data_IF_360961389486
#
_entry.id   IF_360961389486
#
_cell.length_a   1.000
_cell.length_b   1.000
_cell.length_c   1.000
_cell.angle_alpha   90.00
_cell.angle_beta   90.00
_cell.angle_gamma   90.00
#
_symmetry.space_group_name_H-M   'P 1'
#
loop_
_entity.id
_entity.type
_entity.pdbx_description
1 polymer ?
#
# COMPACT_ATOMS: atom_id res chain seq x y z
N UNK A 1 11.28 2.80 14.71
CA UNK A 1 11.34 1.63 15.69
C UNK A 1 12.98 1.09 16.49
N UNK A 2 12.55 1.03 17.75
CA UNK A 2 13.91 1.23 18.37
C UNK A 2 13.79 -0.27 19.14
N UNK A 3 14.60 -0.97 18.37
CA UNK A 3 14.99 -2.73 18.83
C UNK A 3 15.71 -2.80 19.99
N UNK A 4 16.72 -1.86 20.47
CA UNK A 4 17.84 -1.68 21.45
C UNK A 4 17.35 -2.32 22.72
N UNK A 5 15.75 -2.72 23.41
CA UNK A 5 15.42 -3.21 24.16
C UNK A 5 15.06 -4.94 24.65
N UNK A 6 15.29 -5.27 23.48
CA UNK A 6 15.05 -6.86 22.98
C UNK A 6 16.09 -7.49 22.86
N UNK A 7 16.53 -8.90 23.82
CA UNK A 7 17.42 -9.74 23.35
C UNK A 7 17.87 -10.18 22.08
N UNK A 8 18.73 -11.10 21.55
CA UNK A 8 19.18 -11.20 20.45
C UNK A 8 18.40 -12.20 19.70
N UNK A 9 17.70 -13.44 20.40
CA UNK A 9 16.87 -14.25 19.81
C UNK A 9 15.37 -13.18 19.59
N UNK A 10 15.18 -12.53 20.48
CA UNK A 10 14.22 -11.80 19.91
C UNK A 10 13.99 -10.88 18.98
N UNK A 11 14.60 -10.11 18.49
CA UNK A 11 15.43 -9.24 17.58
C UNK A 11 15.18 -10.21 16.19
N UNK A 12 15.85 -11.43 15.96
CA UNK A 12 15.88 -12.47 15.42
C UNK A 12 14.67 -12.70 14.87
N UNK A 13 13.32 -12.88 15.65
CA UNK A 13 11.95 -13.46 15.58
C UNK A 13 11.54 -12.39 15.41
N UNK A 14 11.51 -10.93 15.63
CA UNK A 14 11.02 -9.25 15.57
C UNK A 14 11.24 -9.34 13.48
N UNK A 15 12.28 -9.93 13.02
CA UNK A 15 12.63 -9.54 11.69
C UNK A 15 11.90 -10.22 10.98
N UNK A 16 11.90 -11.88 11.19
CA UNK A 16 11.40 -12.56 10.69
C UNK A 16 9.59 -12.17 10.58
N UNK A 17 9.03 -11.99 11.41
CA UNK A 17 7.71 -11.45 11.81
C UNK A 17 7.32 -10.43 10.69
N UNK A 18 8.40 -9.33 10.80
CA UNK A 18 8.62 -7.91 10.11
C UNK A 18 8.40 -8.30 8.74
N UNK A 19 8.96 -9.08 8.09
CA UNK A 19 9.80 -9.66 6.67
C UNK A 19 8.28 -10.36 6.14
N UNK A 20 7.71 -11.11 7.19
CA UNK A 20 6.44 -11.42 6.44
C UNK A 20 5.02 -10.74 6.72
N UNK A 21 5.13 -9.50 7.72
CA UNK A 21 4.13 -8.86 7.58
C UNK A 21 4.13 -7.68 6.18
N UNK A 22 5.20 -7.26 5.62
CA UNK A 22 5.48 -6.83 5.10
C UNK A 22 5.58 -7.34 2.79
N UNK A 23 5.45 -9.09 3.55
CA UNK A 23 5.01 -9.19 2.10
C UNK A 23 3.51 -9.34 2.11
N UNK A 24 2.80 -9.54 3.46
CA UNK A 24 1.31 -9.56 3.30
C UNK A 24 0.65 -8.04 3.25
N UNK A 25 1.15 -7.22 3.76
CA UNK A 25 0.84 -6.08 3.52
C UNK A 25 0.94 -5.46 2.05
N UNK A 26 1.67 -6.15 1.34
CA UNK A 26 2.32 -5.87 0.14
C UNK A 26 0.64 -6.37 -0.40
N UNK A 27 0.27 -8.26 -0.36
CA UNK A 27 -0.33 -8.35 -1.34
C UNK A 27 -1.62 -7.70 -0.79
N UNK A 28 -2.17 -7.04 0.20
CA UNK A 28 -3.37 -6.66 0.53
C UNK A 28 -3.31 -5.27 -0.47
N UNK A 29 -2.08 -4.45 -0.49
CA UNK A 29 -2.53 -3.65 -1.46
C UNK A 29 -2.36 -3.64 -2.50
N UNK A 30 -1.60 -4.88 -3.61
CA UNK A 30 -2.27 -5.03 -4.44
C UNK A 30 -3.21 -5.34 -4.85
N UNK A 31 -4.33 -6.64 -4.51
CA UNK A 31 -5.74 -7.46 -4.45
C UNK A 31 -6.70 -5.93 -4.37
N UNK A 32 -6.00 -4.59 -3.65
CA UNK A 32 -6.81 -3.65 -3.16
C UNK A 32 -7.06 -2.96 -4.49
N UNK A 33 -5.24 -2.88 -5.03
CA UNK A 33 -5.53 -2.14 -6.20
C UNK A 33 -6.01 -2.70 -7.45
N UNK A 34 -6.00 -4.27 -7.84
CA UNK A 34 -6.55 -4.48 -8.85
C UNK A 34 -8.23 -4.88 -8.66
N UNK A 35 -8.69 -4.89 -7.08
CA UNK A 35 -10.37 -4.71 -7.20
C UNK A 35 -10.61 -2.71 -7.50
N UNK A 36 -9.96 -2.38 -7.41
CA UNK A 36 -9.89 -0.67 -7.82
C UNK A 36 -10.22 -0.35 -8.83
N UNK A 37 -8.78 -0.84 -9.84
CA UNK A 37 -8.69 -0.26 -10.96
C UNK A 37 -9.97 -1.09 -11.68
N UNK A 38 -10.26 -2.39 -11.71
CA UNK A 38 -11.19 -2.91 -12.06
C UNK A 38 -12.40 -2.55 -11.92
N UNK A 39 -13.33 -2.28 -10.93
CA UNK A 39 -14.26 -1.20 -10.59
C UNK A 39 -14.32 -0.05 -11.39
N UNK A 40 -13.39 0.95 -11.06
CA UNK A 40 -13.36 1.94 -11.68
C UNK A 40 -13.34 2.47 -13.47
N UNK A 41 -12.65 1.02 -13.83
CA UNK A 41 -11.92 1.31 -15.38
C UNK A 41 -12.90 0.38 -16.12
N UNK A 42 -13.36 -0.59 -15.83
CA UNK A 42 -13.87 -1.97 -16.36
C UNK A 42 -15.19 -2.07 -16.59
N UNK A 43 -16.07 -1.47 -17.18
CA UNK A 43 -17.25 -1.03 -17.60
C UNK A 43 -18.06 -1.66 -18.92
N UNK A 44 -17.35 -1.92 -19.74
CA UNK A 44 -17.79 -3.02 -20.82
C UNK A 44 -17.68 -4.21 -20.91
N UNK A 45 -18.72 -5.00 -21.04
CA UNK A 45 -18.88 -6.12 -20.67
C UNK A 45 -19.67 -7.13 -21.56
N UNK A 46 -19.43 -6.17 -23.21
CA UNK A 46 -19.36 -7.37 -24.71
C UNK A 46 -18.00 -7.93 -25.17
N UNK A 47 -17.14 -8.20 -24.40
CA UNK A 47 -16.04 -8.41 -24.64
C UNK A 47 -15.41 -9.53 -23.86
N UNK A 48 -14.59 -9.89 -23.49
CA UNK A 48 -13.81 -11.15 -23.01
C UNK A 48 -12.31 -10.16 -23.09
N UNK A 49 -12.15 -9.11 -23.50
CA UNK A 49 -10.48 -8.88 -23.38
C UNK A 49 -10.92 -7.18 -23.23
N UNK A 50 -9.95 -7.08 -22.69
CA UNK A 50 -9.89 -5.27 -21.90
C UNK A 50 -9.76 -4.44 -24.10
N UNK A 51 -10.92 -3.11 -23.96
CA UNK A 51 -10.59 -2.09 -24.85
C UNK A 51 -9.42 -1.17 -24.43
N UNK A 52 -9.40 -0.72 -25.85
CA UNK A 52 -7.80 0.28 -25.28
C UNK A 52 -8.37 1.65 -24.70
N UNK A 53 -9.66 1.50 -23.97
CA UNK A 53 -9.68 2.54 -23.39
C UNK A 53 -9.38 2.36 -21.95
N UNK A 54 -10.76 0.63 -21.65
CA UNK A 54 -10.04 0.13 -20.09
C UNK A 54 -8.81 0.02 -19.85
N UNK A 55 -8.06 -0.31 -20.96
CA UNK A 55 -6.11 -0.59 -20.70
C UNK A 55 -5.95 0.88 -20.24
N UNK A 56 -5.86 2.03 -20.97
CA UNK A 56 -5.36 3.38 -20.53
C UNK A 56 -5.67 3.87 -19.35
N UNK A 57 -7.13 3.26 -18.89
CA UNK A 57 -7.61 3.24 -17.62
C UNK A 57 -6.65 2.76 -16.72
N UNK A 58 -7.02 1.45 -16.74
CA UNK A 58 -6.12 0.74 -15.44
C UNK A 58 -4.99 1.05 -14.82
N UNK A 59 -3.84 1.42 -16.55
CA UNK A 59 -2.66 2.38 -16.68
C UNK A 59 -2.87 3.62 -15.25
N UNK A 60 -4.17 4.02 -16.12
CA UNK A 60 -3.79 5.62 -15.26
C UNK A 60 -4.07 5.19 -13.84
N UNK A 61 -5.07 4.62 -13.37
CA UNK A 61 -5.62 4.11 -12.36
C UNK A 61 -4.71 3.39 -11.37
N UNK A 62 -3.40 2.78 -11.65
CA UNK A 62 -2.65 1.85 -10.80
C UNK A 62 -1.02 2.85 -10.43
N UNK A 63 -1.00 3.67 -12.08
CA UNK A 63 0.18 5.08 -11.82
C UNK A 63 -0.58 5.87 -10.36
N UNK A 64 -1.76 6.25 -10.42
CA UNK A 64 -2.21 7.35 -9.66
C UNK A 64 -2.55 6.69 -7.86
N UNK A 65 -2.81 5.15 -7.76
CA UNK A 65 -3.21 5.04 -6.64
C UNK A 65 -1.64 4.90 -5.82
N UNK A 66 -0.62 4.56 -6.36
CA UNK A 66 0.57 4.33 -6.12
C UNK A 66 1.29 5.69 -5.71
N UNK A 67 1.39 6.52 -6.56
CA UNK A 67 1.81 7.71 -6.13
C UNK A 67 0.73 8.55 -5.03
N UNK A 68 -0.40 8.21 -4.97
CA UNK A 68 -1.41 8.77 -3.58
C UNK A 68 -1.19 7.87 -2.44
N UNK A 69 -0.74 6.66 -2.68
CA UNK A 69 -0.88 6.06 -1.62
C UNK A 69 0.53 6.68 -0.71
N UNK A 70 1.73 6.61 -1.66
CA UNK A 70 2.83 7.38 -1.15
C UNK A 70 2.77 8.38 -0.31
N UNK A 71 2.27 9.35 -1.38
CA UNK A 71 1.72 11.03 -0.70
C UNK A 71 1.48 10.83 0.68
N UNK A 72 0.05 10.06 1.05
CA UNK A 72 -0.83 9.58 1.99
C UNK A 72 0.17 9.37 2.80
N UNK A 73 0.93 8.11 3.20
CA UNK A 73 2.01 7.41 3.73
C UNK A 73 2.70 8.54 4.12
N UNK A 74 3.47 9.16 3.08
CA UNK A 74 4.64 10.20 3.84
C UNK A 74 3.54 11.60 5.25
N UNK A 75 2.25 12.00 4.38
CA UNK A 75 1.75 12.68 5.52
C UNK A 75 1.48 12.36 6.94
N UNK A 76 1.49 10.90 6.58
CA UNK A 76 0.49 10.58 7.75
C UNK A 76 1.77 10.27 8.49
N UNK A 77 3.08 10.08 7.90
CA UNK A 77 4.21 9.94 8.76
C UNK A 77 4.29 11.09 9.63
N UNK A 78 4.24 12.41 8.80
CA UNK A 78 4.15 13.75 9.66
C UNK A 78 3.37 13.91 10.69
N UNK A 79 2.24 13.71 10.77
CA UNK A 79 1.02 13.72 11.29
C UNK A 79 0.64 13.15 12.29
N UNK A 80 1.71 11.72 12.26
CA UNK A 80 2.09 10.66 13.43
C UNK A 80 2.67 11.36 14.50
N UNK A 81 4.14 11.90 13.87
CA UNK A 81 5.20 12.72 14.37
C UNK A 81 4.74 13.79 15.31
N UNK A 82 3.83 14.56 14.87
CA UNK A 82 3.26 15.83 15.63
C UNK A 82 2.47 15.57 16.79
N UNK A 83 1.52 14.13 16.73
CA UNK A 83 0.64 13.80 17.36
C UNK A 83 1.56 13.14 18.43
N UNK A 84 2.60 12.45 18.31
CA UNK A 84 3.82 11.97 19.14
C UNK A 84 4.50 12.99 19.88
N UNK A 85 4.39 13.83 19.55
CA UNK A 85 4.97 15.48 20.08
C UNK A 85 4.41 15.93 21.01
N UNK A 86 3.27 15.81 21.47
CA UNK A 86 2.55 16.60 22.44
C UNK A 86 2.63 18.48 22.07
N UNK A 87 1.55 18.99 22.96
CA UNK A 87 1.03 20.32 22.66
C UNK A 87 2.47 21.04 23.24
N UNK A 88 2.53 22.65 22.67
CA UNK A 88 3.54 22.70 23.08
C UNK A 88 2.62 23.88 24.35
#
# INVERSE_FOLDING_TARGET
MDFSQFNDAERNHLQRVMEQKQMKDFLKLYSGLVERCFTDCVNDFTSKTLSSKEDGCVQKCADKFLKHSERVGQRFAEANAEMMGGPK
#
